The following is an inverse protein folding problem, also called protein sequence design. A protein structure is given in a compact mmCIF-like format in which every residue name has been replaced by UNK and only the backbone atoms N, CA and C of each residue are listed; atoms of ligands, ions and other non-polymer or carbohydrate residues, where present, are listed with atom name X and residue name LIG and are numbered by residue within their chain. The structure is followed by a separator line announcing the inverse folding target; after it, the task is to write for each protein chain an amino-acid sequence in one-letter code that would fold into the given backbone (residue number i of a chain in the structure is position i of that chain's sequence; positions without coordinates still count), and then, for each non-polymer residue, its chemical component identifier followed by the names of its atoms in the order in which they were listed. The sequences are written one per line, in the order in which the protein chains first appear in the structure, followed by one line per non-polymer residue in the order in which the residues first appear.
data_IF_951812454779
#
_entry.id   IF_951812454779
#
_cell.length_a   1.000
_cell.length_b   1.000
_cell.length_c   1.000
_cell.angle_alpha   90.00
_cell.angle_beta   90.00
_cell.angle_gamma   90.00
#
_symmetry.space_group_name_H-M   'P 1'
#
loop_
_entity.id
_entity.type
_entity.pdbx_description
1 polymer ?
#
# COMPACT_ATOMS: atom_id res chain seq x y z
N UNK A 1 -16.17 -1.21 3.80
CA UNK A 1 -15.83 -0.34 2.55
C UNK A 1 -15.00 -0.41 1.57
N UNK A 2 -16.01 -0.74 0.47
CA UNK A 2 -14.94 -1.11 -1.03
C UNK A 2 -13.52 -0.01 -1.14
N UNK A 3 -12.31 -0.54 -1.52
CA UNK A 3 -11.66 -0.06 -2.26
C UNK A 3 -11.93 0.41 -3.30
N UNK A 4 -11.80 1.71 -4.37
CA UNK A 4 -11.91 1.89 -4.95
C UNK A 4 -10.69 1.35 -6.64
N UNK A 5 -11.32 0.08 -7.24
CA UNK A 5 -10.58 -0.64 -7.80
C UNK A 5 -10.08 0.28 -9.51
N UNK A 6 -9.01 1.19 -9.38
CA UNK A 6 -8.65 1.91 -10.20
C UNK A 6 -7.63 3.14 -9.59
N UNK A 7 -6.29 3.19 -9.72
CA UNK A 7 -5.05 3.76 -9.41
C UNK A 7 -4.76 4.08 -8.28
N UNK A 8 -5.60 3.55 -7.23
CA UNK A 8 -5.28 3.79 -5.51
C UNK A 8 -4.08 2.42 -5.15
N UNK A 9 -3.26 3.63 -4.70
CA UNK A 9 -2.26 2.30 -4.39
C UNK A 9 -2.66 2.06 -2.42
N UNK A 10 -2.64 0.52 -2.71
CA UNK A 10 -2.95 0.41 -1.18
C UNK A 10 -1.78 -0.39 -0.46
N UNK A 11 -1.81 -0.15 0.64
CA UNK A 11 -0.68 -0.64 1.65
C UNK A 11 -2.03 -1.71 2.39
N UNK A 12 -1.48 -3.11 2.37
CA UNK A 12 -2.80 -4.26 3.13
C UNK A 12 -1.36 -4.95 3.46
N UNK A 13 -1.49 -4.45 5.70
CA UNK A 13 -0.82 -6.05 6.10
C UNK A 13 -1.38 -6.71 6.79
N UNK A 14 -1.17 -8.15 6.69
CA UNK A 14 -1.90 -9.12 7.56
C UNK A 14 -1.09 -9.90 8.07
N UNK A 15 -1.67 -10.73 8.85
CA UNK A 15 -0.86 -12.19 9.28
C UNK A 15 -0.67 -12.93 8.09
N UNK A 16 0.36 -14.03 8.33
CA UNK A 16 0.82 -15.17 7.22
C UNK A 16 -0.43 -15.63 7.42
N UNK A 17 -1.59 -16.17 7.70
CA UNK A 17 -2.76 -16.45 6.81
C UNK A 17 -3.72 -15.82 5.96
N UNK A 18 -3.62 -14.83 6.48
CA UNK A 18 -4.41 -13.70 5.28
C UNK A 18 -5.85 -13.07 5.98
N UNK A 19 -5.71 -13.79 6.88
CA UNK A 19 -7.37 -13.34 7.60
C UNK A 19 -7.32 -12.74 8.65
N UNK A 20 -6.75 -11.80 9.55
CA UNK A 20 -6.28 -10.73 10.75
C UNK A 20 -5.73 -9.75 9.47
N UNK A 21 -6.53 -8.60 9.48
CA UNK A 21 -6.11 -7.65 9.00
C UNK A 21 -5.40 -6.27 9.88
N UNK A 22 -3.86 -6.29 10.23
CA UNK A 22 -3.34 -5.59 11.33
C UNK A 22 -3.20 -3.78 10.64
N UNK A 23 -2.68 -3.80 9.56
CA UNK A 23 -2.58 -2.49 9.20
C UNK A 23 -3.15 -2.15 7.80
N UNK A 24 -4.17 -1.25 7.00
CA UNK A 24 -4.52 -1.07 5.95
C UNK A 24 -4.53 0.77 5.40
N UNK A 25 -4.18 0.89 4.75
CA UNK A 25 -3.63 2.72 4.60
C UNK A 25 -3.86 2.94 3.24
N UNK A 26 -4.53 3.37 2.46
CA UNK A 26 -4.39 4.03 0.76
C UNK A 26 -3.70 5.10 0.80
N UNK A 27 -3.22 5.52 -0.69
CA UNK A 27 -2.78 6.98 -1.28
C UNK A 27 -3.34 7.98 -0.39
N UNK A 28 -4.90 7.76 -1.05
CA UNK A 28 -5.87 8.75 -0.62
C UNK A 28 -6.29 9.15 0.78
N UNK A 29 -5.97 7.87 1.85
CA UNK A 29 -5.49 8.93 3.42
C UNK A 29 -5.13 9.78 3.57
N UNK A 30 -3.67 10.52 2.47
CA UNK A 30 -2.55 11.27 3.09
C UNK A 30 -2.39 11.92 2.05
N UNK A 31 -3.23 12.34 0.96
CA UNK A 31 -3.38 13.50 0.30
C UNK A 31 -4.81 13.36 -0.06
N UNK A 32 -5.02 15.13 -0.16
CA UNK A 32 -5.92 15.75 -0.07
C UNK A 32 -6.84 15.96 -1.48
N UNK A 33 -6.32 15.77 -2.39
CA UNK A 33 -6.47 16.02 -4.22
C UNK A 33 -6.85 14.64 -4.62
N UNK A 34 -7.93 14.48 -5.19
CA UNK A 34 -7.74 12.86 -6.17
C UNK A 34 -6.91 12.62 -7.20
N UNK A 35 -6.05 13.75 -7.56
CA UNK A 35 -5.41 13.44 -8.44
C UNK A 35 -3.92 13.22 -8.43
N UNK A 36 -3.55 12.91 -6.49
CA UNK A 36 -2.51 13.27 -6.18
C UNK A 36 -2.75 11.63 -5.69
N UNK A 37 -3.85 11.15 -5.30
CA UNK A 37 -4.10 9.61 -5.29
C UNK A 37 -2.87 8.52 -5.16
N UNK A 38 -2.60 8.62 -6.90
CA UNK A 38 -2.12 7.89 -7.42
C UNK A 38 -0.41 8.22 -7.81
N UNK A 39 0.16 9.16 -6.89
CA UNK A 39 1.87 9.42 -6.99
C UNK A 39 2.36 8.91 -5.95
N UNK A 40 3.71 9.08 -6.33
CA UNK A 40 4.45 7.75 -5.73
C UNK A 40 5.23 8.80 -4.37
N UNK A 41 4.60 9.44 -4.68
CA UNK A 41 4.89 10.51 -3.12
C UNK A 41 3.69 10.09 -1.80
N UNK A 42 2.30 9.90 -2.31
CA UNK A 42 1.52 9.76 -1.59
C UNK A 42 1.30 8.27 -1.19
N UNK A 43 2.14 7.12 -2.16
CA UNK A 43 2.32 5.87 -2.02
C UNK A 43 3.40 5.82 -1.04
N UNK A 44 4.72 6.70 -0.69
CA UNK A 44 6.30 6.32 -0.02
C UNK A 44 5.38 6.48 1.50
N UNK A 45 4.54 7.97 1.52
CA UNK A 45 4.07 8.59 3.21
C UNK A 45 2.89 7.55 3.58
N UNK A 46 2.23 6.72 2.71
CA UNK A 46 1.28 5.70 3.28
C UNK A 46 1.96 4.56 3.81
N UNK A 47 3.45 3.82 3.25
CA UNK A 47 4.08 3.09 3.40
C UNK A 47 5.15 3.68 4.93
N UNK A 48 4.94 5.02 5.22
CA UNK A 48 6.01 4.84 6.60
C UNK A 48 5.18 4.73 7.78
N UNK A 49 3.66 5.18 7.57
CA UNK A 49 2.95 4.92 8.51
C UNK A 49 2.63 3.56 8.61
N UNK A 50 2.54 2.84 7.79
CA UNK A 50 2.40 1.18 7.89
C UNK A 50 3.22 0.55 8.64
N UNK A 51 5.33 0.88 8.31
CA UNK A 51 6.11 1.19 8.69
C UNK A 51 6.29 1.03 10.55
N UNK A 52 5.78 2.09 10.63
CA UNK A 52 5.65 2.71 11.82
C UNK A 52 4.69 2.23 13.10
N UNK A 53 3.15 1.57 12.58
CA UNK A 53 2.37 0.80 13.16
C UNK A 53 2.89 -0.96 13.10
N UNK A 54 3.86 -1.08 12.14
CA UNK A 54 4.19 -2.75 12.21
C UNK A 54 4.91 -2.73 13.37
N UNK A 55 6.10 -1.52 13.24
CA UNK A 55 7.30 -1.39 14.45
C UNK A 55 6.59 -1.53 16.06
N UNK A 56 5.28 -0.78 16.03
CA UNK A 56 4.55 -0.57 17.05
C UNK A 56 3.89 -1.88 17.69
N UNK A 57 3.82 -2.39 16.77
CA UNK A 57 2.81 -3.83 16.30
C UNK A 57 4.27 -5.13 16.88
N UNK A 58 5.43 -4.79 17.05
CA UNK A 58 6.61 -5.97 17.21
C UNK A 58 6.84 -6.43 15.84
N UNK A 59 6.32 -6.01 14.83
CA UNK A 59 6.65 -6.96 13.85
C UNK A 59 8.11 -6.61 12.95
N UNK A 60 8.74 -7.30 12.94
CA UNK A 60 10.73 -7.24 12.66
C UNK A 60 10.49 -7.40 11.15
N UNK A 61 9.68 -7.79 10.30
CA UNK A 61 10.09 -8.70 9.02
C UNK A 61 8.53 -8.86 8.51
N UNK A 62 8.63 -8.61 6.77
CA UNK A 62 7.46 -8.61 6.46
C UNK A 62 7.56 -9.20 4.90
N UNK A 63 6.48 -10.44 4.55
CA UNK A 63 6.79 -10.54 3.32
C UNK A 63 5.66 -9.35 2.21
N UNK A 64 6.67 -9.24 1.08
CA UNK A 64 5.88 -8.32 0.27
C UNK A 64 5.47 -9.20 -1.03
N UNK A 65 3.55 -8.73 -0.63
CA UNK A 65 3.73 -9.12 -1.96
C UNK A 65 2.95 -7.79 -3.23
N UNK A 66 3.15 -7.94 -4.25
CA UNK A 66 2.98 -6.96 -5.32
C UNK A 66 2.01 -7.31 -6.14
N UNK A 67 0.94 -6.30 -6.11
CA UNK A 67 -0.03 -6.81 -7.09
C UNK A 67 -0.55 -5.53 -7.73
N UNK A 68 -0.87 -5.66 -9.38
CA UNK A 68 -1.59 -4.91 -10.19
C UNK A 68 -2.91 -5.20 -10.59
N UNK A 69 -3.80 -4.04 -10.97
CA UNK A 69 -5.00 -4.89 -10.79
C UNK A 69 -5.62 -5.72 -11.51
N UNK A 70 -4.65 -6.22 -12.72
CA UNK A 70 -4.97 -7.46 -13.49
C UNK A 70 -5.86 -7.67 -14.43
N UNK A 71 -6.40 -9.07 -14.70
CA UNK A 71 -7.65 -9.61 -15.31
C UNK A 71 -7.39 -8.82 -16.82
N UNK A 72 -8.43 -8.12 -17.36
CA UNK A 72 -8.86 -7.37 -18.61
C UNK A 72 -7.62 -6.11 -18.86
N UNK A 73 -7.26 -6.12 -17.48
CA UNK A 73 -6.50 -4.34 -17.36
C UNK A 73 -4.91 -4.62 -17.06
N UNK A 74 -4.58 -3.53 -17.25
CA UNK A 74 -2.93 -3.65 -16.61
C UNK A 74 -2.62 -4.36 -15.82
N UNK A 75 -1.50 -5.24 -16.17
CA UNK A 75 -1.19 -6.04 -15.31
C UNK A 75 0.71 -5.80 -14.77
N UNK A 76 0.68 -4.40 -15.54
CA UNK A 76 2.04 -3.56 -14.61
C UNK A 76 1.67 -3.08 -13.80
N UNK A 77 2.58 -2.97 -12.36
CA UNK A 77 2.16 -2.45 -11.04
C UNK A 77 2.28 -0.64 -11.54
N UNK A 78 1.53 0.01 -10.51
CA UNK A 78 1.50 1.17 -10.91
C UNK A 78 2.97 1.76 -10.58
N UNK A 79 3.34 3.49 -10.64
CA UNK A 79 4.75 4.25 -10.15
C UNK A 79 4.62 3.87 -8.88
N UNK A 80 3.75 4.49 -7.80
CA UNK A 80 3.56 4.35 -6.19
C UNK A 80 4.53 2.58 -5.98
N UNK A 81 4.51 1.64 -6.64
CA UNK A 81 4.90 0.26 -6.12
C UNK A 81 6.52 0.39 -6.18
N UNK A 82 7.20 0.79 -6.86
CA UNK A 82 9.00 0.73 -6.29
C UNK A 82 8.74 1.83 -5.06
N UNK A 83 8.52 2.94 -5.20
CA UNK A 83 8.45 3.97 -3.76
C UNK A 83 8.11 3.34 -2.76
N UNK A 84 6.93 2.72 -2.96
CA UNK A 84 6.27 2.05 -1.61
C UNK A 84 7.51 0.91 -1.06
N UNK A 85 7.78 0.39 -2.09
CA UNK A 85 8.90 -0.85 -1.46
C UNK A 85 10.23 0.09 -0.70
N UNK A 86 11.09 1.21 -1.38
CA UNK A 86 11.71 1.79 -0.56
C UNK A 86 11.74 2.16 0.47
N UNK A 87 10.47 2.96 0.50
CA UNK A 87 9.61 3.45 1.90
C UNK A 87 9.83 1.96 2.91
N UNK A 88 9.56 0.76 2.85
CA UNK A 88 9.62 -0.23 3.80
C UNK A 88 10.94 -1.10 3.96
N UNK A 89 11.90 -0.70 2.95
CA UNK A 89 13.07 -1.11 3.37
C UNK A 89 14.17 -0.07 4.02
#
# INVERSE_FOLDING_TARGET
PAVREGDLHLQHVTDLSGRETLVRITGGMKVKADRDESSPYAAMLASQDVATRCKELGITALHIKLRATGGNKTKTPGPGAQSALRALA
#
